data_IF_158680149559
#
_entry.id   IF_158680149559
#
_cell.length_a   1.000
_cell.length_b   1.000
_cell.length_c   1.000
_cell.angle_alpha   90.00
_cell.angle_beta   90.00
_cell.angle_gamma   90.00
#
_symmetry.space_group_name_H-M   'P 1'
#
loop_
_entity.id
_entity.type
_entity.pdbx_description
1 polymer ?
#
# COMPACT_ATOMS: atom_id res chain seq x y z
N UNK A 1 -0.49 19.81 -16.21
CA UNK A 1 -0.11 18.89 -17.53
C UNK A 1 0.64 17.72 -17.76
N UNK A 2 0.53 16.62 -17.18
CA UNK A 2 1.49 15.28 -17.41
C UNK A 2 2.46 15.42 -18.31
N UNK A 3 3.67 15.05 -17.76
CA UNK A 3 4.51 14.35 -19.08
C UNK A 3 4.12 14.06 -20.49
N UNK A 4 3.03 12.93 -20.07
CA UNK A 4 2.51 12.16 -20.97
C UNK A 4 1.48 13.09 -21.46
N UNK A 5 0.70 14.01 -21.51
CA UNK A 5 -0.37 14.76 -21.97
C UNK A 5 -0.06 15.68 -22.83
N UNK A 6 1.71 16.41 -22.37
CA UNK A 6 2.19 17.42 -23.45
C UNK A 6 3.31 16.27 -24.97
N UNK A 7 3.34 14.98 -24.22
CA UNK A 7 4.11 14.08 -25.43
C UNK A 7 2.59 14.14 -26.65
N UNK A 8 1.51 13.82 -26.24
CA UNK A 8 0.62 13.72 -27.06
C UNK A 8 0.19 14.50 -27.94
N UNK A 9 -0.20 15.83 -27.27
CA UNK A 9 -0.07 17.30 -27.72
C UNK A 9 0.74 17.53 -29.10
N UNK A 10 2.20 17.59 -28.32
CA UNK A 10 2.81 17.62 -29.48
C UNK A 10 3.19 16.69 -31.00
N UNK A 11 2.38 15.33 -30.87
CA UNK A 11 2.00 14.31 -31.53
C UNK A 11 1.23 15.07 -32.83
N UNK A 12 0.16 15.15 -32.06
CA UNK A 12 -1.10 15.65 -32.47
C UNK A 12 -0.28 17.06 -33.22
N UNK A 13 -0.11 18.14 -32.50
CA UNK A 13 0.55 19.14 -33.16
C UNK A 13 1.42 18.83 -34.33
N UNK A 14 2.64 18.03 -34.37
CA UNK A 14 3.29 17.60 -35.75
C UNK A 14 2.81 16.92 -36.88
N UNK A 15 1.83 16.20 -36.21
CA UNK A 15 0.70 15.60 -37.13
C UNK A 15 0.00 16.46 -38.37
N UNK A 16 -0.78 17.92 -37.40
CA UNK A 16 -1.35 18.78 -37.93
C UNK A 16 -0.30 19.77 -38.46
N UNK A 17 0.64 19.47 -38.46
CA UNK A 17 1.73 20.65 -39.65
C UNK A 17 2.24 20.24 -40.49
N UNK A 18 2.30 18.77 -40.52
CA UNK A 18 2.15 17.47 -41.91
C UNK A 18 1.17 17.77 -42.81
N UNK A 19 0.36 17.64 -41.88
CA UNK A 19 -1.48 17.76 -43.14
C UNK A 19 -1.48 18.86 -43.35
N UNK A 20 -0.90 20.05 -42.91
CA UNK A 20 -0.88 21.25 -43.33
C UNK A 20 0.02 21.32 -44.54
N UNK A 21 0.93 20.93 -44.43
CA UNK A 21 2.26 20.79 -45.70
C UNK A 21 1.58 19.90 -46.98
N UNK A 22 0.91 19.21 -46.70
CA UNK A 22 0.51 17.69 -47.45
C UNK A 22 -0.98 18.84 -48.27
N UNK A 23 -1.62 19.49 -47.68
CA UNK A 23 -2.90 19.76 -47.87
C UNK A 23 -2.48 21.31 -48.86
N UNK A 24 -1.48 22.16 -48.49
CA UNK A 24 -0.84 22.73 -49.40
C UNK A 24 -0.27 22.64 -50.77
N UNK A 25 0.71 21.59 -50.63
CA UNK A 25 1.31 21.02 -51.73
C UNK A 25 0.50 20.62 -52.76
N UNK A 26 -0.70 19.82 -52.38
CA UNK A 26 -1.99 19.20 -53.10
C UNK A 26 -2.67 20.46 -53.41
N UNK A 27 -3.13 21.43 -52.98
CA UNK A 27 -3.45 22.88 -53.45
C UNK A 27 -2.95 23.54 -53.52
N UNK A 28 -1.87 23.92 -54.42
CA UNK A 28 -0.71 24.61 -54.62
C UNK A 28 -1.22 25.45 -55.94
N UNK A 29 -2.34 24.99 -56.65
CA UNK A 29 -2.94 26.19 -57.54
C UNK A 29 -4.28 26.91 -57.22
N UNK A 30 -4.87 26.09 -55.83
CA UNK A 30 -6.14 27.24 -55.22
C UNK A 30 -5.73 27.61 -53.90
N UNK A 31 -4.53 28.60 -53.88
CA UNK A 31 -3.98 29.14 -52.70
C UNK A 31 -5.20 29.43 -51.14
N UNK A 32 -6.25 30.21 -52.03
CA UNK A 32 -7.40 30.86 -51.24
C UNK A 32 -7.72 29.32 -50.13
N UNK A 33 -8.13 27.92 -51.06
CA UNK A 33 -8.99 26.65 -50.49
C UNK A 33 -7.85 26.48 -49.38
N UNK A 34 -6.56 26.55 -49.74
CA UNK A 34 -5.36 25.79 -48.74
C UNK A 34 -5.30 26.89 -47.59
N UNK A 35 -4.77 27.93 -47.43
CA UNK A 35 -5.07 28.60 -46.42
C UNK A 35 -6.72 28.40 -45.86
N UNK A 36 -7.76 28.50 -46.16
CA UNK A 36 -9.08 28.30 -45.42
C UNK A 36 -9.01 26.70 -44.46
N UNK A 37 -8.31 25.88 -45.05
CA UNK A 37 -8.32 24.32 -44.59
C UNK A 37 -7.22 24.63 -43.47
N UNK A 38 -6.07 25.55 -43.39
CA UNK A 38 -5.52 25.30 -42.52
C UNK A 38 -5.58 25.85 -41.33
N UNK A 39 -6.20 26.93 -41.72
CA UNK A 39 -7.00 27.97 -40.58
C UNK A 39 -7.96 27.40 -39.98
N UNK A 40 -8.74 26.28 -40.58
CA UNK A 40 -9.61 25.54 -39.49
C UNK A 40 -9.16 24.34 -39.00
N UNK A 41 -7.98 23.52 -39.82
CA UNK A 41 -7.56 22.79 -39.03
C UNK A 41 -6.80 23.51 -37.23
N UNK A 42 -5.71 24.54 -37.70
CA UNK A 42 -5.60 24.85 -36.11
C UNK A 42 -6.58 25.51 -35.75
N UNK A 43 -7.91 26.54 -35.90
CA UNK A 43 -8.94 26.16 -34.98
C UNK A 43 -9.03 25.64 -34.30
N UNK A 44 -9.40 24.35 -35.19
CA UNK A 44 -9.85 23.17 -34.40
C UNK A 44 -8.74 22.15 -33.40
N UNK A 45 -7.77 22.25 -33.52
CA UNK A 45 -6.49 22.58 -32.30
C UNK A 45 -6.03 22.92 -31.37
N UNK A 46 -6.36 24.33 -31.47
CA UNK A 46 -6.59 25.54 -30.45
C UNK A 46 -7.99 25.15 -29.63
N UNK A 47 -9.06 24.67 -30.32
CA UNK A 47 -10.61 24.25 -29.29
C UNK A 47 -10.20 23.45 -29.15
N UNK A 48 -9.76 22.04 -29.57
CA UNK A 48 -9.56 20.84 -28.70
C UNK A 48 -8.15 20.88 -27.48
N UNK A 49 -7.22 21.75 -27.50
CA UNK A 49 -6.38 21.66 -26.51
C UNK A 49 -7.35 22.97 -25.66
N UNK A 50 -8.08 23.70 -25.86
CA UNK A 50 -8.84 24.40 -25.02
C UNK A 50 -9.59 23.90 -23.73
N UNK A 51 -10.07 22.80 -24.97
CA UNK A 51 -11.41 22.17 -24.17
C UNK A 51 -11.37 20.75 -23.63
N UNK A 52 -9.72 20.30 -23.53
CA UNK A 52 -9.20 18.97 -23.22
C UNK A 52 -9.12 18.94 -20.96
N UNK A 53 -8.40 20.19 -20.72
CA UNK A 53 -9.16 20.10 -19.45
C UNK A 53 -10.45 19.59 -18.62
N UNK A 54 -11.58 20.62 -19.57
CA UNK A 54 -12.94 20.03 -19.11
C UNK A 54 -13.31 18.62 -19.59
N UNK A 55 -12.71 18.19 -20.45
CA UNK A 55 -12.94 16.32 -20.93
C UNK A 55 -12.29 15.48 -19.79
N UNK A 56 -11.28 16.24 -19.22
CA UNK A 56 -10.25 15.53 -18.29
C UNK A 56 -11.40 15.85 -17.11
N UNK A 57 -11.57 16.67 -16.67
CA UNK A 57 -12.68 16.91 -15.49
C UNK A 57 -13.84 16.14 -15.78
N UNK A 58 -14.55 16.19 -17.05
CA UNK A 58 -16.08 15.21 -16.52
C UNK A 58 -15.96 14.14 -16.99
N UNK A 59 -15.08 13.60 -17.54
CA UNK A 59 -14.27 12.13 -16.96
C UNK A 59 -13.94 11.58 -16.12
N UNK A 60 -13.22 12.00 -15.52
CA UNK A 60 -12.89 11.76 -14.06
C UNK A 60 -14.43 11.53 -13.11
N UNK A 61 -15.21 12.76 -12.93
CA UNK A 61 -16.66 12.30 -12.40
C UNK A 61 -16.90 11.79 -12.73
N UNK A 62 -17.25 11.32 -14.13
CA UNK A 62 -17.76 10.26 -14.72
C UNK A 62 -17.13 8.96 -13.81
N UNK A 63 -16.28 8.46 -13.81
CA UNK A 63 -15.80 7.58 -13.36
C UNK A 63 -15.97 7.31 -11.73
N UNK A 64 -15.66 8.74 -11.03
CA UNK A 64 -16.01 8.80 -9.36
C UNK A 64 -17.17 8.52 -9.17
N UNK A 65 -18.10 8.63 -10.06
CA UNK A 65 -19.72 8.48 -9.55
C UNK A 65 -19.55 6.62 -9.91
N UNK A 66 -19.03 6.26 -10.68
CA UNK A 66 -19.11 4.53 -11.16
C UNK A 66 -18.22 4.26 -10.05
N UNK A 67 -17.18 4.56 -9.91
CA UNK A 67 -16.64 4.07 -8.16
C UNK A 67 -17.25 4.21 -7.03
N UNK A 68 -18.07 5.24 -6.56
CA UNK A 68 -18.85 5.22 -5.74
C UNK A 68 -20.27 4.20 -5.76
N UNK A 69 -20.34 3.87 -7.11
CA UNK A 69 -21.57 2.85 -7.58
C UNK A 69 -20.68 1.47 -6.98
N UNK A 70 -20.01 1.05 -8.03
CA UNK A 70 -19.35 0.19 -7.43
C UNK A 70 -19.04 -0.31 -5.45
N UNK A 71 -18.44 0.77 -5.02
CA UNK A 71 -17.93 0.78 -3.62
C UNK A 71 -19.32 0.60 -2.86
N UNK A 72 -20.25 1.40 -3.02
CA UNK A 72 -21.60 1.22 -2.42
C UNK A 72 -22.38 -0.70 -2.28
N UNK A 73 -21.89 -0.70 -3.80
CA UNK A 73 -22.85 -1.81 -4.06
C UNK A 73 -22.03 -3.38 -3.53
N UNK A 74 -20.51 -3.16 -3.49
CA UNK A 74 -19.68 -4.26 -3.20
C UNK A 74 -19.28 -4.13 -1.56
N UNK A 75 -18.94 -2.77 -0.41
CA UNK A 75 -18.68 -2.83 0.39
C UNK A 75 -19.62 -2.23 1.27
N UNK A 76 -20.72 -2.32 1.26
CA UNK A 76 -22.11 -1.94 1.68
C UNK A 76 -21.62 -1.25 2.83
N UNK A 77 -21.13 -2.38 4.14
CA UNK A 77 -21.12 -2.05 5.26
C UNK A 77 -19.71 -1.28 5.72
N UNK A 78 -18.81 -0.71 4.62
CA UNK A 78 -17.41 -0.40 4.95
C UNK A 78 -18.12 1.41 4.86
N UNK A 79 -17.57 2.11 5.47
CA UNK A 79 -17.35 3.67 5.41
C UNK A 79 -16.08 4.25 4.70
N UNK A 80 -16.01 4.17 3.38
CA UNK A 80 -15.08 4.36 2.75
C UNK A 80 -15.08 5.86 2.25
N UNK A 81 -13.69 5.84 2.26
CA UNK A 81 -13.23 7.87 1.99
C UNK A 81 -12.74 7.50 0.39
N UNK A 82 -13.25 8.16 -0.33
CA UNK A 82 -12.86 8.32 -2.11
C UNK A 82 -11.85 9.60 -2.42
N UNK A 83 -10.88 9.56 -2.51
CA UNK A 83 -9.71 10.84 -3.28
C UNK A 83 -9.22 11.00 -4.22
N UNK A 84 -8.99 11.68 -5.10
CA UNK A 84 -9.90 13.23 -5.29
C UNK A 84 -11.15 12.94 -5.96
N UNK A 85 -11.83 14.29 -5.42
CA UNK A 85 -13.07 14.01 -5.71
C UNK A 85 -13.72 14.66 -6.96
N UNK A 86 -12.43 15.70 -7.59
CA UNK A 86 -12.34 16.43 -8.82
C UNK A 86 -11.18 16.39 -9.39
N UNK A 87 -10.99 16.10 -10.36
CA UNK A 87 -9.65 16.21 -11.43
C UNK A 87 -8.63 17.27 -10.59
N UNK A 88 -7.53 17.22 -10.37
CA UNK A 88 -6.66 18.02 -10.13
C UNK A 88 -5.19 17.83 -11.19
N UNK A 89 -4.77 18.96 -11.44
CA UNK A 89 -3.24 18.48 -12.50
C UNK A 89 -2.39 17.84 -11.94
N UNK A 90 -2.11 16.89 -12.50
CA UNK A 90 -1.13 16.11 -11.67
C UNK A 90 -1.94 14.77 -11.72
N UNK A 91 -2.65 14.63 -11.12
CA UNK A 91 -3.78 13.31 -10.92
C UNK A 91 -3.69 12.27 -12.60
N UNK A 92 -3.63 11.23 -12.43
CA UNK A 92 -4.57 10.47 -13.49
C UNK A 92 -6.10 10.31 -13.77
N UNK A 93 -6.76 10.57 -14.58
CA UNK A 93 -8.06 10.67 -14.76
C UNK A 93 -8.30 9.04 -14.60
N UNK A 94 -9.35 8.65 -13.54
CA UNK A 94 -9.86 7.72 -13.07
C UNK A 94 -9.10 6.95 -12.21
N UNK A 95 -8.14 7.24 -11.90
CA UNK A 95 -7.53 6.84 -10.66
C UNK A 95 -8.05 7.48 -9.25
N UNK A 96 -7.87 6.82 -8.34
CA UNK A 96 -8.25 7.30 -6.94
C UNK A 96 -8.34 6.39 -5.43
N UNK A 97 -7.53 7.32 -4.75
CA UNK A 97 -7.27 6.37 -2.95
C UNK A 97 -8.54 6.33 -2.87
N UNK A 98 -8.38 4.93 -2.23
CA UNK A 98 -9.51 4.67 -1.46
C UNK A 98 -9.48 4.22 0.28
N UNK A 99 -9.79 4.47 1.20
CA UNK A 99 -9.70 3.95 2.05
C UNK A 99 -10.83 3.97 3.09
N UNK A 100 -10.43 3.04 4.43
CA UNK A 100 -11.88 3.11 5.20
C UNK A 100 -11.65 4.48 6.58
N UNK A 101 -12.66 4.89 6.02
CA UNK A 101 -12.58 5.89 8.02
C UNK A 101 -12.37 5.36 9.02
N UNK A 102 -11.56 4.06 8.87
CA UNK A 102 -11.58 3.85 10.40
C UNK A 102 -9.94 3.23 10.77
N UNK A 103 -9.53 3.44 9.02
CA UNK A 103 -7.70 3.25 8.95
C UNK A 103 -7.53 4.61 7.82
N UNK A 104 -7.53 5.93 8.43
CA UNK A 104 -7.47 6.98 7.16
C UNK A 104 -6.18 7.13 6.80
N UNK A 105 -5.07 5.64 7.63
CA UNK A 105 -3.99 6.28 7.03
C UNK A 105 -2.79 5.17 6.54
N UNK A 106 -3.94 4.24 5.89
CA UNK A 106 -3.65 2.89 4.68
C UNK A 106 -5.07 2.96 3.57
N UNK A 107 -4.80 3.10 2.43
CA UNK A 107 -5.71 2.41 1.77
C UNK A 107 -5.25 1.96 0.46
N UNK A 108 -5.85 2.00 -0.52
CA UNK A 108 -5.78 1.11 -2.09
C UNK A 108 -5.70 2.44 -2.97
N UNK A 109 -5.17 1.93 -3.90
CA UNK A 109 -5.30 2.75 -5.44
C UNK A 109 -6.47 2.16 -6.30
N UNK A 110 -7.48 2.66 -6.91
CA UNK A 110 -8.26 1.87 -7.35
C UNK A 110 -8.35 2.72 -9.03
N UNK A 111 -8.83 2.02 -10.00
CA UNK A 111 -8.67 2.61 -11.40
C UNK A 111 -10.05 2.60 -11.87
N UNK A 112 -10.54 3.24 -12.42
CA UNK A 112 -11.73 2.80 -13.42
C UNK A 112 -11.38 3.11 -14.76
N UNK A 113 -11.49 2.13 -15.49
CA UNK A 113 -10.66 1.86 -17.23
C UNK A 113 -11.70 3.09 -17.95
N UNK A 114 -11.97 2.65 -18.77
CA UNK A 114 -12.63 3.57 -20.13
C UNK A 114 -13.67 2.42 -20.31
N UNK A 115 -14.49 1.23 -20.35
CA UNK A 115 -15.16 0.47 -20.12
C UNK A 115 -16.03 0.26 -18.92
N UNK A 116 -15.59 1.49 -17.81
CA UNK A 116 -16.16 1.85 -16.67
C UNK A 116 -15.89 0.20 -15.69
N UNK A 117 -14.75 -0.50 -15.91
CA UNK A 117 -14.25 -1.43 -14.86
C UNK A 117 -12.98 -1.14 -14.09
N UNK A 118 -13.57 -1.70 -12.58
CA UNK A 118 -12.94 -0.86 -11.19
C UNK A 118 -11.50 -2.52 -10.83
N UNK A 119 -10.39 -1.54 -10.85
CA UNK A 119 -9.41 -2.62 -10.74
C UNK A 119 -8.59 -1.87 -9.42
N UNK A 120 -7.88 -2.66 -8.17
CA UNK A 120 -7.10 -2.30 -7.53
C UNK A 120 -5.71 -2.43 -8.29
N UNK A 121 -4.69 -1.13 -8.31
CA UNK A 121 -3.41 -1.47 -8.48
C UNK A 121 -2.55 -1.15 -8.29
N UNK A 122 -2.47 -0.24 -6.68
CA UNK A 122 -1.39 -0.18 -6.04
C UNK A 122 -2.18 -0.39 -4.42
N UNK A 123 -1.30 0.09 -3.50
CA UNK A 123 -1.69 0.35 -1.77
C UNK A 123 -1.15 1.32 -1.29
N UNK A 124 -1.51 2.07 -0.63
CA UNK A 124 -0.74 2.95 -0.11
C UNK A 124 -0.54 3.26 1.46
N UNK A 125 0.55 3.61 2.04
CA UNK A 125 -0.16 3.96 3.65
C UNK A 125 1.02 5.85 3.86
N UNK A 126 0.08 6.47 4.70
CA UNK A 126 0.53 7.53 4.69
C UNK A 126 1.23 7.44 6.14
N UNK A 127 1.60 5.97 6.88
CA UNK A 127 2.06 6.28 8.18
C UNK A 127 3.00 6.49 8.12
N UNK A 128 4.16 7.62 8.48
CA UNK A 128 5.23 8.09 8.56
C UNK A 128 6.38 7.12 9.16
N UNK A 129 7.92 7.30 8.68
CA UNK A 129 8.75 6.58 9.72
C UNK A 129 8.01 6.34 10.58
N UNK A 130 7.89 4.94 11.44
CA UNK A 130 7.40 4.73 12.94
C UNK A 130 8.42 5.44 13.90
N UNK A 131 7.99 5.42 14.90
CA UNK A 131 8.74 4.72 16.34
C UNK A 131 9.13 3.40 16.40
N UNK A 132 10.54 3.62 16.59
CA UNK A 132 11.31 1.70 16.71
C UNK A 132 10.06 0.88 17.38
N UNK A 133 9.59 1.53 18.53
CA UNK A 133 8.35 0.64 19.61
C UNK A 133 7.25 0.73 18.67
N UNK A 134 6.70 1.25 17.63
CA UNK A 134 5.54 1.39 16.71
C UNK A 134 5.86 0.69 15.46
N UNK A 135 6.57 -0.17 15.45
CA UNK A 135 7.16 -0.63 13.86
C UNK A 135 6.20 -1.94 13.72
N UNK A 136 5.81 -2.73 14.81
CA UNK A 136 5.11 -3.77 14.60
C UNK A 136 3.66 -3.30 14.31
N UNK A 137 3.38 -2.02 14.05
CA UNK A 137 1.92 -1.64 13.95
C UNK A 137 1.78 -1.88 11.95
N UNK A 138 2.55 -1.97 11.53
CA UNK A 138 2.88 -2.25 10.24
C UNK A 138 2.62 -3.83 9.93
N UNK A 139 3.14 -4.76 10.72
CA UNK A 139 2.41 -5.93 10.37
C UNK A 139 0.69 -6.17 9.79
N UNK A 140 0.30 -5.52 10.71
CA UNK A 140 -1.31 -5.26 10.49
C UNK A 140 -1.66 -5.18 9.24
N UNK A 141 -0.58 -4.91 8.32
CA UNK A 141 -1.07 -4.10 6.94
C UNK A 141 -0.28 -5.25 5.91
N UNK A 142 0.80 -6.12 6.08
CA UNK A 142 1.62 -6.81 5.39
C UNK A 142 1.07 -8.48 6.06
N UNK A 143 0.55 -8.13 6.95
CA UNK A 143 0.39 -10.07 7.15
C UNK A 143 -0.77 -10.68 6.89
N UNK A 144 -0.49 -11.90 5.69
CA UNK A 144 -1.13 -12.87 4.96
C UNK A 144 -0.79 -12.26 3.66
N UNK A 145 0.03 -11.01 2.96
CA UNK A 145 -0.21 -10.35 1.64
C UNK A 145 -0.41 -9.12 1.80
N UNK A 146 -0.47 -8.97 0.48
CA UNK A 146 -1.23 -7.57 0.43
C UNK A 146 -2.40 -6.70 0.58
N UNK A 147 -2.28 -5.63 0.92
CA UNK A 147 -3.69 -5.24 1.67
C UNK A 147 -4.60 -4.92 -0.03
N UNK A 148 -5.64 -5.26 0.69
CA UNK A 148 -7.27 -5.13 0.06
C UNK A 148 -8.00 -4.61 0.52
N UNK A 149 -9.35 -4.53 -0.13
CA UNK A 149 -10.27 -3.69 0.64
C UNK A 149 -11.43 -5.07 1.23
N UNK A 150 -11.26 -5.89 0.81
CA UNK A 150 -11.36 -7.18 0.82
C UNK A 150 -11.07 -7.71 2.19
N UNK A 151 -9.63 -7.64 2.49
CA UNK A 151 -8.79 -7.98 3.59
C UNK A 151 -9.11 -7.67 5.21
N UNK A 152 -9.29 -9.19 5.64
CA UNK A 152 -9.79 -8.84 7.05
C UNK A 152 -8.56 -8.87 7.67
N UNK A 153 -8.14 -7.55 8.16
CA UNK A 153 -6.95 -6.88 9.09
C UNK A 153 -7.17 -8.23 10.75
N UNK A 154 -5.90 -8.33 10.83
CA UNK A 154 -5.74 -9.30 11.77
C UNK A 154 -5.82 -8.77 13.27
N UNK A 155 -6.36 -9.79 14.27
CA UNK A 155 -6.29 -8.84 15.32
C UNK A 155 -4.95 -8.99 15.87
N UNK A 156 -4.19 -7.86 16.19
CA UNK A 156 -2.61 -8.22 16.88
C UNK A 156 -2.68 -6.91 18.14
N UNK A 157 -2.11 -7.76 19.00
CA UNK A 157 -2.17 -7.30 19.97
C UNK A 157 -0.73 -7.34 20.77
N UNK A 158 0.08 -6.19 21.28
CA UNK A 158 1.35 -6.30 21.76
C UNK A 158 1.38 -6.46 22.80
N UNK A 159 2.21 -7.65 23.16
CA UNK A 159 2.25 -8.06 24.86
C UNK A 159 3.56 -7.73 25.38
N UNK A 160 4.92 -7.81 24.71
CA UNK A 160 5.59 -6.86 25.38
C UNK A 160 6.81 -6.78 24.22
N UNK A 161 7.76 -6.30 24.77
CA UNK A 161 9.05 -5.55 23.31
C UNK A 161 10.59 -5.97 23.98
N UNK A 162 11.35 -5.69 23.22
CA UNK A 162 12.79 -5.79 23.39
C UNK A 162 13.43 -4.94 22.38
N UNK A 163 14.17 -3.70 22.55
CA UNK A 163 15.27 -3.23 21.94
C UNK A 163 16.57 -2.89 22.22
N UNK A 164 17.00 -3.26 20.79
CA UNK A 164 18.90 -2.89 21.36
C UNK A 164 19.66 -2.58 20.45
N UNK A 165 19.99 -1.36 19.87
CA UNK A 165 20.46 -0.78 18.65
C UNK A 165 19.42 -1.00 17.61
N UNK A 166 19.74 -1.09 16.55
CA UNK A 166 18.65 -1.25 15.54
C UNK A 166 17.39 -2.49 15.29
N UNK A 167 17.67 -3.33 16.46
CA UNK A 167 16.87 -4.48 15.92
C UNK A 167 15.68 -4.66 17.34
N UNK A 168 14.13 -4.71 16.66
CA UNK A 168 13.30 -4.44 17.72
C UNK A 168 13.03 -5.74 17.89
N UNK A 169 12.63 -6.60 19.09
CA UNK A 169 11.71 -7.65 18.98
C UNK A 169 10.79 -7.50 19.48
N UNK A 170 9.80 -8.03 19.11
CA UNK A 170 7.67 -7.64 19.82
C UNK A 170 7.26 -9.78 19.67
N UNK A 171 6.88 -9.60 21.49
CA UNK A 171 5.93 -9.90 21.74
C UNK A 171 4.69 -10.25 21.22
N UNK A 172 3.74 -10.49 20.79
CA UNK A 172 2.42 -10.22 20.03
C UNK A 172 1.15 -11.25 20.18
N UNK A 173 0.42 -11.18 20.13
CA UNK A 173 -0.88 -11.91 19.75
C UNK A 173 -1.43 -11.72 18.50
N UNK A 174 -1.46 -12.46 17.39
CA UNK A 174 -1.93 -12.68 15.86
C UNK A 174 -2.94 -13.36 16.38
N UNK A 175 -4.36 -12.98 15.77
CA UNK A 175 -5.28 -13.94 15.55
C UNK A 175 -5.60 -14.74 16.72
N UNK A 176 -5.09 -14.54 18.22
CA UNK A 176 -5.12 -15.09 18.81
C UNK A 176 -4.10 -16.51 19.83
N UNK A 177 -3.33 -16.19 18.51
CA UNK A 177 -1.95 -17.14 18.58
C UNK A 177 -0.85 -16.14 19.02
N UNK A 178 0.25 -16.90 20.07
CA UNK A 178 1.47 -16.32 20.55
C UNK A 178 2.44 -16.12 19.36
N UNK A 179 2.92 -14.88 19.17
CA UNK A 179 4.06 -14.60 17.79
C UNK A 179 5.24 -14.07 18.37
N UNK A 180 6.53 -14.10 17.77
CA UNK A 180 7.51 -13.40 17.55
C UNK A 180 7.68 -12.64 16.61
N UNK A 181 7.76 -10.82 16.71
CA UNK A 181 8.16 -10.64 15.28
C UNK A 181 9.39 -9.43 15.60
N UNK A 182 10.26 -9.95 14.76
CA UNK A 182 11.70 -9.21 14.85
C UNK A 182 11.96 -8.35 13.62
N UNK A 183 12.26 -7.18 13.92
CA UNK A 183 12.08 -5.89 13.17
C UNK A 183 13.94 -5.57 13.14
N UNK A 184 14.24 -5.16 11.99
CA UNK A 184 15.67 -3.82 11.87
C UNK A 184 14.74 -2.55 11.24
N UNK A 185 15.79 -1.93 12.32
CA UNK A 185 15.60 -0.22 12.01
C UNK A 185 16.60 0.54 12.45
N UNK A 186 16.90 1.64 11.31
CA UNK A 186 17.96 2.08 11.04
C UNK A 186 17.77 3.68 10.59
N UNK A 187 18.47 4.38 10.26
CA UNK A 187 18.09 5.87 9.73
C UNK A 187 18.09 5.51 8.12
N UNK A 188 18.25 4.34 7.34
CA UNK A 188 18.29 4.35 6.13
C UNK A 188 16.96 3.24 5.84
N UNK A 189 15.65 2.99 6.67
CA UNK A 189 14.46 2.08 6.47
C UNK A 189 14.27 1.23 7.83
N UNK A 190 13.18 1.17 7.93
CA UNK A 190 12.79 -0.27 8.76
C UNK A 190 11.75 -1.17 7.98
N UNK A 191 12.48 -2.88 8.77
CA UNK A 191 11.45 -3.68 8.20
C UNK A 191 11.50 -4.86 9.02
N UNK A 192 10.39 -5.92 8.35
CA UNK A 192 10.02 -7.26 9.26
C UNK A 192 11.38 -8.25 8.83
N UNK A 193 12.34 -8.32 10.02
CA UNK A 193 13.54 -10.18 9.43
C UNK A 193 12.63 -10.81 9.49
N UNK A 194 12.07 -11.41 10.33
CA UNK A 194 11.37 -12.61 11.16
C UNK A 194 10.08 -12.18 11.78
N UNK A 195 8.95 -13.43 11.31
CA UNK A 195 7.67 -13.45 11.80
C UNK A 195 7.57 -15.08 12.50
N UNK A 196 7.44 -15.21 13.51
CA UNK A 196 7.12 -16.17 14.12
C UNK A 196 6.33 -16.96 14.65
N UNK A 197 5.00 -17.61 14.35
CA UNK A 197 3.96 -17.87 14.78
C UNK A 197 3.91 -19.05 15.68
N UNK A 198 3.45 -19.23 16.76
CA UNK A 198 3.02 -20.24 17.82
C UNK A 198 1.58 -20.88 17.49
N UNK A 199 1.03 -22.07 17.86
CA UNK A 199 -0.16 -22.48 17.87
C UNK A 199 -0.78 -21.47 19.43
N UNK A 200 -2.25 -21.17 19.29
CA UNK A 200 -2.71 -20.57 20.35
C UNK A 200 -2.71 -21.54 21.87
N UNK A 201 -2.33 -21.09 23.04
CA UNK A 201 -1.70 -21.32 23.99
C UNK A 201 -0.87 -22.23 24.19
N UNK A 202 -0.10 -21.88 23.14
CA UNK A 202 1.27 -22.46 23.67
C UNK A 202 2.42 -21.59 23.99
N UNK A 203 3.86 -21.76 23.33
CA UNK A 203 4.90 -20.66 23.13
C UNK A 203 5.54 -20.82 22.01
N UNK A 204 5.83 -19.59 21.94
CA UNK A 204 7.10 -19.42 20.65
C UNK A 204 8.30 -19.00 20.99
N UNK A 205 9.34 -19.41 19.84
CA UNK A 205 10.76 -18.87 20.16
C UNK A 205 11.37 -18.42 18.67
N UNK A 206 12.21 -17.88 18.90
CA UNK A 206 13.42 -17.38 17.20
C UNK A 206 14.17 -17.17 17.73
N UNK A 207 14.76 -17.05 17.53
CA UNK A 207 16.86 -16.76 16.96
C UNK A 207 17.01 -15.77 16.00
N UNK A 208 17.64 -14.80 16.38
CA UNK A 208 18.51 -13.77 15.85
C UNK A 208 19.43 -12.56 16.70
N UNK A 209 19.92 -12.55 15.83
CA UNK A 209 21.92 -12.21 15.79
C UNK A 209 22.67 -12.87 16.98
N UNK A 210 22.57 -14.02 16.97
CA UNK A 210 22.64 -15.09 17.97
C UNK A 210 22.11 -14.92 19.57
N UNK A 211 20.85 -14.54 19.72
CA UNK A 211 19.76 -14.25 20.83
C UNK A 211 18.58 -15.16 20.74
N UNK A 212 18.35 -15.74 21.35
CA UNK A 212 17.57 -16.52 21.54
C UNK A 212 16.23 -15.76 22.31
N UNK A 213 14.97 -15.24 21.59
CA UNK A 213 13.66 -14.97 22.18
C UNK A 213 12.38 -16.00 22.51
N UNK A 214 12.06 -15.33 23.25
CA UNK A 214 11.22 -16.29 23.99
C UNK A 214 10.08 -15.92 24.42
N UNK A 215 8.27 -16.39 23.95
CA UNK A 215 7.72 -15.88 24.12
C UNK A 215 6.59 -16.40 24.84
N UNK A 216 6.00 -17.01 25.67
CA UNK A 216 4.75 -18.44 26.40
C UNK A 216 3.64 -17.10 26.85
N UNK A 217 2.40 -17.70 25.95
CA UNK A 217 1.15 -17.06 25.52
C UNK A 217 0.56 -16.79 27.52
N UNK A 218 0.37 -16.33 27.63
CA UNK A 218 -0.57 -15.68 28.99
C UNK A 218 -1.63 -16.82 29.74
N UNK A 219 -2.15 -17.33 28.59
CA UNK A 219 -3.15 -18.42 28.52
C UNK A 219 -2.33 -19.74 28.61
N UNK A 220 -1.24 -20.01 28.83
CA UNK A 220 -0.25 -21.38 28.66
C UNK A 220 -0.86 -22.29 29.97
N UNK A 221 -1.08 -23.73 29.42
CA UNK A 221 -1.52 -23.93 30.60
C UNK A 221 -0.27 -25.24 31.33
N UNK A 222 0.86 -25.62 30.73
CA UNK A 222 1.62 -26.45 31.40
C UNK A 222 3.04 -25.70 32.21
N UNK A 223 3.15 -25.75 33.18
CA UNK A 223 4.25 -25.64 34.33
C UNK A 223 5.29 -25.09 33.48
N UNK A 224 5.58 -26.23 32.75
CA UNK A 224 7.05 -25.76 32.10
C UNK A 224 7.46 -25.96 30.78
N UNK A 225 7.92 -25.35 30.09
CA UNK A 225 8.30 -25.14 28.64
C UNK A 225 9.88 -25.82 28.46
N UNK A 226 9.56 -26.69 27.27
CA UNK A 226 11.65 -27.23 26.74
C UNK A 226 11.64 -26.18 25.47
N UNK A 227 12.91 -25.98 25.62
CA UNK A 227 13.28 -25.06 24.51
C UNK A 227 14.60 -25.28 23.69
N UNK A 228 14.94 -25.20 22.84
CA UNK A 228 16.31 -26.11 22.33
C UNK A 228 16.43 -24.86 21.28
N UNK A 229 17.83 -24.44 21.28
CA UNK A 229 18.93 -23.81 20.62
C UNK A 229 18.95 -23.99 19.44
N UNK A 230 19.23 -23.45 18.50
CA UNK A 230 19.83 -24.21 16.94
C UNK A 230 21.40 -24.75 17.43
N UNK A 231 21.99 -25.22 18.35
CA UNK A 231 22.92 -25.69 18.50
C UNK A 231 22.79 -27.05 19.21
N UNK A 232 21.07 -27.62 19.12
CA UNK A 232 20.81 -28.74 19.94
C UNK A 232 20.60 -28.58 21.61
N UNK A 233 20.95 -28.01 21.91
CA UNK A 233 21.03 -28.37 23.40
C UNK A 233 19.75 -27.80 23.74
N UNK A 234 19.02 -28.53 24.95
CA UNK A 234 18.08 -27.98 25.57
C UNK A 234 17.61 -28.02 26.60
N UNK A 235 16.87 -26.81 27.42
CA UNK A 235 16.24 -26.38 28.39
C UNK A 235 15.03 -26.40 29.16
N UNK A 236 14.81 -26.34 30.37
CA UNK A 236 13.33 -26.85 30.93
C UNK A 236 13.21 -25.57 31.69
N UNK A 237 12.06 -24.46 31.15
CA UNK A 237 11.79 -23.16 32.10
C UNK A 237 10.82 -23.39 32.47
N UNK A 238 10.14 -22.80 34.33
CA UNK A 238 9.19 -22.84 34.91
C UNK A 238 8.32 -21.81 34.28
N UNK A 239 6.79 -22.01 33.96
CA UNK A 239 6.24 -21.00 33.16
C UNK A 239 5.37 -19.81 34.16
N UNK A 240 5.35 -20.46 35.00
CA UNK A 240 4.04 -19.80 36.28
C UNK A 240 4.66 -17.98 36.01
N UNK A 241 5.54 -17.71 36.42
CA UNK A 241 6.36 -16.39 36.23
C UNK A 241 7.02 -15.89 34.49
N UNK A 242 7.02 -16.47 33.53
CA UNK A 242 7.21 -16.26 32.39
C UNK A 242 6.41 -15.96 31.49
N UNK A 243 4.49 -16.24 31.82
CA UNK A 243 4.10 -15.87 31.04
C UNK A 243 3.60 -14.60 30.76
N UNK A 244 3.48 -14.21 29.52
CA UNK A 244 3.65 -13.31 28.71
C UNK A 244 4.57 -11.87 28.44
N UNK A 245 5.46 -12.44 28.91
CA UNK A 245 6.94 -11.64 29.06
C UNK A 245 7.68 -12.35 27.79
N UNK A 246 8.25 -11.34 27.33
CA UNK A 246 9.65 -11.52 26.20
C UNK A 246 10.68 -12.03 26.93
N UNK A 247 10.86 -13.02 26.73
CA UNK A 247 12.69 -13.32 27.54
C UNK A 247 13.81 -13.47 26.29
N UNK A 248 14.72 -12.55 26.72
CA UNK A 248 15.91 -12.14 25.83
C UNK A 248 17.04 -12.82 26.50
N UNK A 249 17.89 -13.52 25.81
CA UNK A 249 19.27 -13.96 26.14
C UNK A 249 19.92 -15.05 25.11
N UNK A 250 21.31 -15.44 25.55
CA UNK A 250 21.93 -16.85 25.43
C UNK A 250 20.91 -18.47 26.18
N UNK A 251 20.98 -19.07 25.42
CA UNK A 251 19.89 -20.76 25.96
C UNK A 251 20.90 -20.36 27.36
N UNK A 252 22.11 -20.65 27.76
CA UNK A 252 22.88 -20.88 29.16
C UNK A 252 22.28 -19.73 30.14
N UNK A 253 21.85 -18.43 29.90
CA UNK A 253 21.29 -16.78 30.44
C UNK A 253 20.35 -17.38 31.51
N UNK A 254 19.71 -17.88 30.93
CA UNK A 254 18.14 -18.29 31.60
C UNK A 254 18.33 -19.13 32.94
N UNK A 255 19.14 -18.23 34.08
CA UNK A 255 19.35 -19.22 35.38
C UNK A 255 18.33 -18.65 36.22
#
# INVERSE_FOLDING_TARGET
MDSGDSVHFFLIGFGIVIGIIIISFILRKRKKVAITLSLALLAGYVGYYAYFPTMQENTHAERYRLLEAYLSKTYPEKQLVISPKHYEAGDRVGEFNVNDITTPTIGVVLRVDEEGQVSQIATWSNVNYPAQQEVWQDLAFSYGGAYSLDKEMPDITKEDMWVDGEMSVFALTINGAPSIAVYHYSNEGYGLVELTEGNSGEFVTAEADGRLFIYIDKNYKKETITVYSESGQQRILPTPELKGQLLVGELDSFM
#
